data_IF_011044123603
#
_entry.id   IF_011044123603
#
_cell.length_a   1.000
_cell.length_b   1.000
_cell.length_c   1.000
_cell.angle_alpha   90.00
_cell.angle_beta   90.00
_cell.angle_gamma   90.00
#
_symmetry.space_group_name_H-M   'P 1'
#
loop_
_entity.id
_entity.type
_entity.pdbx_description
1 polymer ?
#
# COMPACT_ATOMS: atom_id res chain seq x y z
N UNK A 1 24.98 -16.65 24.96
CA UNK A 1 24.75 -15.00 24.58
C UNK A 1 24.42 -14.81 23.38
N UNK A 2 25.52 -14.99 22.60
CA UNK A 2 25.22 -14.67 21.11
C UNK A 2 24.03 -15.43 20.53
N UNK A 3 24.40 -16.74 20.50
CA UNK A 3 23.42 -17.75 19.87
C UNK A 3 21.95 -17.54 20.27
N UNK A 4 21.67 -17.00 21.58
CA UNK A 4 20.06 -16.74 21.95
C UNK A 4 19.85 -15.84 21.24
N UNK A 5 20.60 -14.26 21.01
CA UNK A 5 20.05 -13.03 20.70
C UNK A 5 19.83 -13.48 18.96
N UNK A 6 20.36 -14.07 18.40
CA UNK A 6 20.94 -14.61 16.90
C UNK A 6 19.16 -15.27 16.91
N UNK A 7 18.69 -16.55 17.57
CA UNK A 7 17.84 -16.73 17.31
C UNK A 7 16.41 -15.93 17.79
N UNK A 8 16.53 -15.06 19.03
CA UNK A 8 15.49 -14.29 19.30
C UNK A 8 15.21 -13.89 18.32
N UNK A 9 16.06 -12.60 17.39
CA UNK A 9 15.97 -12.16 16.28
C UNK A 9 14.90 -12.85 15.06
N UNK A 10 15.64 -13.86 14.80
CA UNK A 10 15.13 -14.45 14.09
C UNK A 10 13.72 -15.22 14.54
N UNK A 11 13.60 -15.03 15.27
CA UNK A 11 12.20 -15.46 15.65
C UNK A 11 11.06 -14.42 15.78
N UNK A 12 11.55 -13.34 16.05
CA UNK A 12 11.22 -12.13 15.96
C UNK A 12 10.98 -11.47 14.52
N UNK A 13 11.82 -11.81 13.70
CA UNK A 13 11.41 -10.98 12.39
C UNK A 13 10.34 -12.28 11.63
N UNK A 14 10.70 -13.37 12.16
CA UNK A 14 9.41 -14.69 11.27
C UNK A 14 8.02 -14.20 12.25
N UNK A 15 8.27 -13.79 13.50
CA UNK A 15 7.09 -13.52 13.83
C UNK A 15 6.54 -11.95 13.12
N UNK A 16 7.04 -11.17 13.32
CA UNK A 16 6.66 -9.95 12.70
C UNK A 16 6.13 -10.11 10.87
N UNK A 17 6.56 -11.32 10.14
CA UNK A 17 6.57 -11.76 8.67
C UNK A 17 5.02 -12.39 9.14
N UNK A 18 5.27 -13.31 9.50
CA UNK A 18 3.99 -13.83 10.28
C UNK A 18 2.72 -12.92 10.32
N UNK A 19 2.92 -12.23 11.21
CA UNK A 19 1.08 -11.14 11.74
C UNK A 19 1.32 -10.41 10.47
N UNK A 20 1.90 -9.74 9.69
CA UNK A 20 1.88 -9.25 8.47
C UNK A 20 1.35 -9.67 7.43
N UNK A 21 1.66 -11.49 6.94
CA UNK A 21 0.22 -11.86 6.45
C UNK A 21 -0.98 -12.60 6.59
N UNK A 22 -0.85 -12.80 7.98
CA UNK A 22 -1.92 -12.63 8.33
C UNK A 22 -3.20 -11.28 8.46
N UNK A 23 -2.73 -10.38 9.26
CA UNK A 23 -3.71 -9.21 9.04
C UNK A 23 -3.97 -9.00 7.36
N UNK A 24 -3.07 -9.24 6.34
CA UNK A 24 -3.34 -9.06 4.73
C UNK A 24 -4.91 -10.08 4.87
N UNK A 25 -4.68 -10.91 5.14
CA UNK A 25 -5.97 -11.85 4.76
C UNK A 25 -7.09 -11.58 5.44
N UNK A 26 -6.79 -11.24 6.78
CA UNK A 26 -8.64 -10.61 7.43
C UNK A 26 -8.67 -9.46 6.78
N UNK A 27 -7.78 -8.23 6.23
CA UNK A 27 -8.68 -7.62 5.21
C UNK A 27 -8.80 -8.05 3.83
N UNK A 28 -8.34 -8.64 3.47
CA UNK A 28 -8.72 -9.19 1.94
C UNK A 28 -10.02 -10.41 2.16
N UNK A 29 -10.46 -10.98 3.49
CA UNK A 29 -11.55 -11.57 3.77
C UNK A 29 -12.58 -10.77 3.86
N UNK A 30 -12.51 -9.28 5.08
CA UNK A 30 -13.18 -8.54 5.40
C UNK A 30 -13.77 -8.09 4.09
N UNK A 31 -12.95 -7.73 3.37
CA UNK A 31 -13.12 -6.88 2.03
C UNK A 31 -14.34 -7.80 1.38
N UNK A 32 -14.11 -8.89 1.31
CA UNK A 32 -14.86 -9.84 0.49
C UNK A 32 -16.06 -10.09 0.72
N UNK A 33 -16.21 -10.34 1.79
CA UNK A 33 -17.61 -10.55 2.42
C UNK A 33 -18.64 -9.60 2.49
N UNK A 34 -17.87 -7.87 2.74
CA UNK A 34 -18.46 -6.56 3.29
C UNK A 34 -19.32 -6.44 0.96
N UNK A 35 -20.45 -6.16 0.68
CA UNK A 35 -21.27 -5.93 0.00
C UNK A 35 -20.73 -4.68 -1.12
N UNK A 36 -19.95 -3.77 -0.30
CA UNK A 36 -19.74 -2.31 -0.38
C UNK A 36 -18.36 -2.18 -0.33
N UNK A 37 -17.63 -3.31 -0.13
CA UNK A 37 -16.36 -3.03 0.36
C UNK A 37 -15.29 -2.42 -0.45
N UNK A 38 -14.26 -1.52 -0.50
CA UNK A 38 -13.63 -1.02 -1.38
C UNK A 38 -12.49 -2.19 -2.20
N UNK A 39 -12.44 -2.08 -3.52
CA UNK A 39 -11.22 -3.27 -4.44
C UNK A 39 -10.30 -2.50 -3.43
N UNK A 40 -9.25 -3.32 -3.09
CA UNK A 40 -8.09 -3.77 -2.84
C UNK A 40 -7.12 -3.55 -3.91
N UNK A 41 -6.15 -2.91 -3.94
CA UNK A 41 -5.10 -2.78 -5.06
C UNK A 41 -3.91 -3.30 -4.32
N UNK A 42 -2.89 -3.75 -5.49
CA UNK A 42 -1.59 -4.17 -4.83
C UNK A 42 -0.46 -2.87 -5.15
N UNK A 43 0.05 -2.47 -4.50
CA UNK A 43 1.31 -1.15 -4.86
C UNK A 43 2.24 -1.89 -6.21
N UNK A 44 1.99 -3.24 -6.67
CA UNK A 44 2.64 -3.20 -8.12
C UNK A 44 2.33 -3.17 -8.85
N UNK A 45 0.85 -2.96 -8.87
CA UNK A 45 -0.62 -3.23 -9.73
C UNK A 45 -0.74 -1.66 -10.26
N UNK A 46 -0.31 -1.04 -8.90
CA UNK A 46 -0.22 0.37 -9.51
C UNK A 46 0.70 1.33 -9.75
N UNK A 47 1.47 0.64 -9.32
CA UNK A 47 3.00 1.26 -10.00
C UNK A 47 3.03 1.09 -11.42
N UNK A 48 2.81 0.14 -11.84
CA UNK A 48 2.37 -0.23 -13.33
C UNK A 48 1.79 0.63 -14.03
N UNK A 49 0.49 0.69 -13.54
CA UNK A 49 -0.64 1.48 -13.80
C UNK A 49 -0.04 3.01 -14.01
N UNK A 50 0.53 3.40 -13.24
CA UNK A 50 1.20 4.81 -13.00
C UNK A 50 2.99 5.59 -13.67
N UNK A 51 3.23 4.49 -14.20
CA UNK A 51 4.16 4.41 -15.40
C UNK A 51 5.33 4.31 -14.00
N UNK A 52 5.73 3.43 -12.82
CA UNK A 52 6.44 3.77 -11.65
C UNK A 52 6.15 4.94 -11.29
N UNK A 53 5.09 5.29 -10.68
CA UNK A 53 4.47 7.24 -10.48
C UNK A 53 5.26 8.15 -11.15
N UNK A 54 5.30 8.59 -12.18
CA UNK A 54 6.15 9.00 -13.31
C UNK A 54 5.87 10.62 -12.96
N UNK A 55 6.36 11.38 -13.48
CA UNK A 55 6.36 12.97 -12.90
C UNK A 55 5.50 13.96 -13.86
N UNK A 56 5.60 12.94 -15.40
CA UNK A 56 4.54 13.03 -16.57
C UNK A 56 3.13 13.01 -15.92
N UNK A 57 2.97 11.93 -15.25
CA UNK A 57 1.56 11.78 -14.88
C UNK A 57 0.92 12.40 -13.92
N UNK A 58 1.91 13.24 -13.08
CA UNK A 58 1.03 13.91 -12.11
C UNK A 58 -0.14 15.12 -12.55
N UNK A 59 -1.39 14.77 -11.74
CA UNK A 59 -2.54 15.51 -12.10
C UNK A 59 -2.74 16.21 -11.07
N UNK A 60 -2.27 16.33 -9.74
CA UNK A 60 -2.08 17.38 -8.50
C UNK A 60 -1.28 17.22 -7.85
N UNK A 61 -0.85 17.94 -6.69
CA UNK A 61 -0.36 17.77 -5.68
C UNK A 61 -0.50 18.74 -4.53
N UNK A 62 -0.35 18.17 -3.24
CA UNK A 62 -1.09 18.96 -1.91
C UNK A 62 -0.24 18.48 -0.70
N UNK A 63 -0.95 19.09 0.11
CA UNK A 63 -0.28 18.49 1.81
C UNK A 63 -0.24 17.14 1.93
N UNK A 64 -1.18 16.58 1.18
CA UNK A 64 -1.06 14.54 1.73
C UNK A 64 -0.15 13.97 0.81
N UNK A 65 0.27 14.61 -0.44
CA UNK A 65 0.81 13.83 -1.48
C UNK A 65 0.57 14.33 -2.60
N UNK A 66 1.13 13.40 -3.79
CA UNK A 66 0.68 13.70 -5.24
C UNK A 66 -0.51 12.62 -5.38
N UNK A 67 -1.30 13.20 -6.73
CA UNK A 67 -2.17 12.08 -7.42
C UNK A 67 -1.77 12.27 -8.72
N UNK A 68 -1.57 10.96 -9.08
CA UNK A 68 -0.80 10.19 -10.16
C UNK A 68 -1.97 9.98 -11.07
N UNK A 69 -2.31 10.26 -12.55
CA UNK A 69 -3.09 9.53 -13.75
C UNK A 69 -2.26 8.07 -13.50
N UNK A 70 -3.43 7.27 -14.14
CA UNK A 70 -2.98 6.05 -14.39
C UNK A 70 -3.92 5.06 -15.15
N UNK A 71 -3.27 4.11 -15.69
CA UNK A 71 -3.85 3.66 -16.58
C UNK A 71 -4.25 1.75 -16.59
N UNK A 72 -5.51 1.19 -15.69
CA UNK A 72 -5.37 -0.35 -15.59
C UNK A 72 -5.20 -1.15 -16.75
N UNK A 73 -4.69 -1.74 -16.78
CA UNK A 73 -4.07 -2.76 -18.32
C UNK A 73 -4.95 -4.10 -18.27
N UNK A 74 -6.24 -4.62 -16.84
CA UNK A 74 -6.84 -5.28 -16.46
C UNK A 74 -8.32 -5.32 -17.15
N UNK A 75 -8.76 -3.50 -17.35
CA UNK A 75 -9.71 -3.51 -17.73
C UNK A 75 -9.87 -2.27 -18.17
N UNK A 76 -8.82 -1.70 -18.93
CA UNK A 76 -8.91 -0.41 -19.52
C UNK A 76 -9.16 0.90 -18.99
N UNK A 77 -9.55 0.67 -17.79
CA UNK A 77 -9.94 1.85 -17.16
C UNK A 77 -8.71 3.09 -16.49
N UNK A 78 -8.87 4.02 -16.78
CA UNK A 78 -8.03 5.38 -16.41
C UNK A 78 -8.47 6.00 -15.35
N UNK A 79 -7.93 6.05 -13.69
CA UNK A 79 -7.53 6.17 -12.41
C UNK A 79 -6.91 7.39 -12.17
N UNK A 80 -7.32 7.50 -10.85
CA UNK A 80 -6.36 8.60 -10.33
C UNK A 80 -6.07 8.09 -8.99
N UNK A 81 -4.28 7.80 -8.93
CA UNK A 81 -3.66 6.93 -7.24
C UNK A 81 -3.04 8.25 -7.07
N UNK A 82 -3.53 8.73 -5.69
CA UNK A 82 -3.35 9.16 -4.68
C UNK A 82 -2.21 8.61 -3.64
N UNK A 83 -0.73 9.20 -4.08
CA UNK A 83 0.48 8.26 -2.97
C UNK A 83 0.67 9.50 -2.05
N UNK A 84 0.39 9.08 -0.95
CA UNK A 84 0.43 9.50 0.28
C UNK A 84 1.87 10.21 0.58
N UNK A 85 2.55 11.33 1.03
CA UNK A 85 3.98 11.29 1.40
C UNK A 85 4.04 11.09 3.60
N UNK A 86 5.03 10.73 3.15
CA UNK A 86 5.35 9.71 4.63
C UNK A 86 6.10 11.37 5.28
N UNK A 87 6.15 12.50 4.64
CA UNK A 87 6.70 13.96 5.59
C UNK A 87 5.90 14.84 5.24
N UNK A 88 4.15 14.16 5.20
CA UNK A 88 3.46 14.84 5.59
C UNK A 88 2.47 14.66 6.95
N UNK A 89 2.41 16.26 7.22
CA UNK A 89 2.20 16.62 8.97
C UNK A 89 0.72 16.75 8.85
N UNK A 90 0.03 16.74 7.46
CA UNK A 90 -1.30 17.17 7.55
C UNK A 90 -1.83 15.95 8.07
N UNK A 91 -3.46 16.00 8.93
CA UNK A 91 -4.05 14.84 9.04
C UNK A 91 -3.50 13.76 9.57
N UNK A 92 -2.24 14.58 11.02
CA UNK A 92 -1.67 13.67 11.65
C UNK A 92 -2.55 14.17 13.81
N UNK A 93 -3.77 14.82 13.47
CA UNK A 93 -4.02 15.46 14.61
C UNK A 93 -5.64 15.23 14.87
N UNK A 94 -5.86 14.55 14.13
CA UNK A 94 -7.85 14.33 13.88
C UNK A 94 -8.10 13.34 14.44
#
# INVERSE_FOLDING_TARGET
LVLFTLLSVIREAWKRRYEKCDRKEDIESLSRTAVDAPKMFGYKELSKATCKFSKENIVGRGGFGSVYKGFMLENGKTIAVKKISATSKQGMFW
#
